data_IF_288941120031
#
_entry.id   IF_288941120031
#
_cell.length_a   1.000
_cell.length_b   1.000
_cell.length_c   1.000
_cell.angle_alpha   90.00
_cell.angle_beta   90.00
_cell.angle_gamma   90.00
#
_symmetry.space_group_name_H-M   'P 1'
#
loop_
_entity.id
_entity.type
_entity.pdbx_description
1 polymer ?
#
# COMPACT_ATOMS: atom_id res chain seq x y z
N UNK A 1 -12.81 -12.00 -1.62
CA UNK A 1 -11.85 -13.40 -1.46
C UNK A 1 -11.56 -13.49 -0.24
N UNK A 2 -11.72 -14.86 0.28
CA UNK A 2 -11.15 -15.46 1.68
C UNK A 2 -9.49 -15.33 1.68
N UNK A 3 -8.97 -15.70 2.48
CA UNK A 3 -7.67 -15.68 2.90
C UNK A 3 -7.23 -17.16 1.67
N UNK A 4 -8.29 -18.14 2.13
CA UNK A 4 -7.84 -19.56 1.65
C UNK A 4 -8.25 -19.54 -0.19
N UNK A 5 -8.72 -18.72 -0.32
CA UNK A 5 -9.19 -18.70 -1.93
C UNK A 5 -8.13 -17.59 -2.72
N UNK A 6 -7.23 -16.67 -1.70
CA UNK A 6 -6.66 -15.84 -2.20
C UNK A 6 -5.24 -17.10 -2.20
N UNK A 7 -5.09 -17.52 -1.42
CA UNK A 7 -3.79 -18.77 -1.57
C UNK A 7 -4.15 -19.75 -2.46
N UNK A 8 -5.18 -20.48 -2.82
CA UNK A 8 -5.76 -20.69 -3.87
C UNK A 8 -5.28 -20.42 -5.25
N UNK A 9 -6.19 -19.21 -5.69
CA UNK A 9 -5.70 -18.62 -6.84
C UNK A 9 -4.24 -18.31 -7.14
N UNK A 10 -3.35 -18.18 -6.00
CA UNK A 10 -2.27 -17.63 -6.55
C UNK A 10 -1.25 -18.59 -6.43
N UNK A 11 -1.55 -20.21 -6.17
CA UNK A 11 -1.38 -20.97 -6.34
C UNK A 11 -1.11 -22.20 -7.39
N UNK A 12 -2.88 -21.93 -7.79
CA UNK A 12 -2.91 -22.21 -9.04
C UNK A 12 -2.71 -21.22 -10.20
N UNK A 13 -2.38 -20.05 -10.19
CA UNK A 13 -1.89 -19.25 -11.25
C UNK A 13 -0.11 -19.12 -11.47
N UNK A 14 0.48 -19.26 -9.86
CA UNK A 14 1.86 -19.81 -9.91
C UNK A 14 1.78 -21.16 -11.00
N UNK A 15 1.40 -22.28 -10.99
CA UNK A 15 1.61 -23.17 -11.56
C UNK A 15 1.40 -23.37 -13.35
N UNK A 16 0.21 -22.41 -13.56
CA UNK A 16 0.37 -22.21 -15.07
C UNK A 16 1.19 -21.41 -15.61
N UNK A 17 1.60 -20.44 -14.84
CA UNK A 17 2.52 -19.22 -15.69
C UNK A 17 3.53 -19.91 -15.94
N UNK A 18 3.87 -18.85 -17.09
CA UNK A 18 5.27 -18.93 -18.33
C UNK A 18 6.05 -18.14 -17.64
N UNK A 19 6.09 -17.54 -16.79
CA UNK A 19 7.31 -16.89 -16.09
C UNK A 19 7.40 -15.68 -14.68
N UNK A 20 7.54 -14.65 -14.47
CA UNK A 20 7.95 -14.30 -13.47
C UNK A 20 6.40 -13.82 -12.52
N UNK A 21 5.73 -13.34 -11.45
CA UNK A 21 4.94 -13.20 -10.94
C UNK A 21 4.64 -12.17 -10.11
N UNK A 22 4.67 -11.07 -9.67
CA UNK A 22 4.41 -10.27 -8.35
C UNK A 22 3.14 -10.41 -7.78
N UNK A 23 3.13 -10.36 -6.40
CA UNK A 23 1.94 -10.39 -5.74
C UNK A 23 1.77 -9.58 -4.75
N UNK A 24 1.11 -8.68 -4.79
CA UNK A 24 0.66 -7.41 -3.97
C UNK A 24 -0.07 -7.63 -2.93
N UNK A 25 0.36 -6.72 -1.35
CA UNK A 25 -0.11 -7.17 -0.29
C UNK A 25 -0.01 -5.23 0.51
N UNK A 26 -1.36 -4.99 0.88
CA UNK A 26 -1.32 -3.87 1.54
C UNK A 26 -0.91 -4.00 2.97
N UNK A 27 -0.80 -5.83 3.72
CA UNK A 27 -0.56 -5.67 4.77
C UNK A 27 0.70 -6.75 5.14
N UNK A 28 1.25 -6.69 5.39
CA UNK A 28 2.82 -7.42 5.91
C UNK A 28 2.31 -9.07 6.36
N UNK A 29 1.28 -8.80 7.26
CA UNK A 29 0.55 -9.82 7.93
C UNK A 29 0.24 -10.74 7.26
N UNK A 30 -0.91 -10.18 6.38
CA UNK A 30 -1.63 -10.85 5.55
C UNK A 30 -0.15 -11.95 4.25
N UNK A 31 0.69 -10.95 3.81
CA UNK A 31 1.77 -11.86 2.91
C UNK A 31 2.35 -12.75 4.07
N UNK A 32 2.66 -12.30 4.83
CA UNK A 32 3.43 -13.63 5.66
C UNK A 32 2.37 -15.26 5.65
N UNK A 33 1.14 -14.81 6.77
CA UNK A 33 0.20 -15.51 6.33
C UNK A 33 -0.06 -16.87 5.07
N UNK A 34 0.00 -15.50 4.18
CA UNK A 34 -0.18 -16.18 2.32
C UNK A 34 0.78 -16.89 2.15
N UNK A 35 2.27 -16.40 2.52
CA UNK A 35 3.57 -16.93 2.20
C UNK A 35 3.60 -18.22 2.99
N UNK A 36 3.13 -18.38 4.11
CA UNK A 36 3.50 -19.63 4.84
C UNK A 36 2.50 -20.75 4.70
N UNK A 37 0.82 -20.51 3.94
CA UNK A 37 0.48 -21.24 3.07
C UNK A 37 0.80 -22.06 1.75
N UNK A 38 1.24 -21.22 0.95
CA UNK A 38 2.40 -21.35 0.13
C UNK A 38 3.41 -22.27 -0.05
N UNK A 39 4.09 -22.23 1.01
CA UNK A 39 5.39 -23.07 0.75
C UNK A 39 5.15 -23.78 1.91
N UNK A 40 3.80 -24.41 2.67
CA UNK A 40 3.56 -25.51 3.33
C UNK A 40 2.90 -26.87 1.58
N UNK A 41 2.40 -25.63 0.55
CA UNK A 41 2.20 -25.97 -0.56
C UNK A 41 3.11 -26.94 -1.44
N UNK A 42 4.38 -26.17 -1.03
CA UNK A 42 5.90 -26.46 -1.78
C UNK A 42 6.02 -25.35 -2.74
N UNK A 43 5.21 -24.35 -3.01
CA UNK A 43 5.90 -23.46 -3.41
C UNK A 43 6.74 -22.44 -3.01
N UNK A 44 8.08 -22.33 -3.44
CA UNK A 44 8.86 -21.36 -2.95
C UNK A 44 8.56 -19.75 -3.72
N UNK A 45 8.50 -19.28 -3.07
CA UNK A 45 8.07 -17.40 -2.56
C UNK A 45 9.26 -16.79 -2.27
N UNK A 46 9.47 -15.30 -2.75
CA UNK A 46 10.60 -14.31 -2.39
C UNK A 46 9.27 -13.60 -1.60
N UNK A 47 9.83 -12.52 -0.71
CA UNK A 47 9.28 -11.63 0.38
C UNK A 47 9.90 -10.27 -0.21
N UNK A 48 8.95 -9.02 -0.59
CA UNK A 48 9.62 -7.73 -0.35
C UNK A 48 8.82 -6.87 0.52
N UNK A 49 9.44 -6.08 1.78
CA UNK A 49 8.46 -5.52 2.63
C UNK A 49 9.52 -4.72 3.04
N UNK A 50 8.67 -3.00 3.96
CA UNK A 50 9.30 -2.19 5.14
C UNK A 50 10.61 -2.72 5.84
N UNK A 51 9.62 -4.01 6.78
CA UNK A 51 10.45 -4.75 7.89
C UNK A 51 11.11 -5.47 7.51
N UNK A 52 11.72 -5.90 6.26
CA UNK A 52 12.95 -6.73 5.73
C UNK A 52 14.42 -5.93 6.63
N UNK A 53 15.59 -6.68 6.62
CA UNK A 53 16.53 -5.78 6.40
C UNK A 53 17.29 -5.26 5.32
N UNK A 54 17.79 -4.60 4.85
CA UNK A 54 18.28 -3.89 3.87
C UNK A 54 18.68 -5.17 2.54
N UNK A 55 19.58 -5.68 3.46
CA UNK A 55 20.63 -6.76 3.10
C UNK A 55 19.68 -7.79 2.30
N UNK A 56 18.68 -7.74 3.37
CA UNK A 56 17.42 -9.21 2.42
C UNK A 56 16.78 -8.79 1.46
N UNK A 57 16.11 -7.40 1.21
CA UNK A 57 14.99 -6.88 0.43
C UNK A 57 16.13 -6.84 -0.77
N UNK A 58 17.27 -6.38 -0.83
CA UNK A 58 18.53 -6.51 -2.05
C UNK A 58 18.28 -7.64 -2.84
N UNK A 59 18.64 -8.42 -1.76
CA UNK A 59 19.00 -9.79 -2.05
C UNK A 59 17.70 -10.17 -2.84
N UNK A 60 16.41 -10.79 -2.37
CA UNK A 60 15.23 -10.91 -3.07
C UNK A 60 15.10 -10.21 -4.14
N UNK A 61 15.26 -9.32 -4.07
CA UNK A 61 15.41 -8.09 -5.54
C UNK A 61 16.08 -9.10 -6.67
N UNK A 62 16.93 -9.16 -6.20
CA UNK A 62 18.40 -9.50 -7.28
C UNK A 62 17.84 -10.76 -7.83
N UNK A 63 17.16 -11.39 -6.49
CA UNK A 63 17.24 -13.20 -7.29
C UNK A 63 16.04 -13.34 -8.52
N UNK A 64 15.00 -11.75 -7.72
CA UNK A 64 13.61 -12.06 -8.59
C UNK A 64 14.18 -11.49 -10.04
N UNK A 65 15.22 -10.03 -10.31
CA UNK A 65 15.13 -9.91 -11.32
C UNK A 65 16.15 -10.95 -11.96
N UNK A 66 16.75 -12.15 -11.82
CA UNK A 66 17.78 -12.79 -12.47
C UNK A 66 16.88 -14.16 -12.88
N UNK A 67 15.35 -14.32 -12.00
CA UNK A 67 14.95 -15.54 -12.06
C UNK A 67 13.87 -15.35 -13.47
N UNK A 68 13.78 -16.83 -14.39
CA UNK A 68 13.22 -16.53 -15.41
C UNK A 68 11.46 -17.15 -14.47
N UNK A 69 11.39 -17.56 -13.21
CA UNK A 69 10.17 -18.03 -12.53
C UNK A 69 9.85 -17.64 -12.03
N UNK A 70 10.38 -16.97 -10.87
CA UNK A 70 10.41 -16.20 -9.40
C UNK A 70 8.86 -15.71 -9.44
N UNK A 71 8.33 -16.22 -7.93
CA UNK A 71 7.38 -15.79 -7.51
C UNK A 71 8.02 -14.69 -6.52
N UNK A 72 7.11 -13.60 -6.17
CA UNK A 72 7.73 -12.58 -5.14
C UNK A 72 6.00 -12.09 -4.79
N UNK A 73 6.28 -12.44 -3.07
CA UNK A 73 4.84 -11.80 -2.58
C UNK A 73 5.64 -10.19 -1.78
N UNK A 74 4.82 -9.17 -2.20
CA UNK A 74 5.03 -7.24 -2.07
C UNK A 74 4.41 -6.88 -1.25
N UNK A 75 4.76 -5.73 -0.74
CA UNK A 75 4.11 -5.07 -0.17
C UNK A 75 4.65 -3.54 -1.34
N UNK A 76 3.57 -2.02 -1.48
CA UNK A 76 3.84 -1.36 -2.10
C UNK A 76 5.46 -0.75 -2.79
N UNK A 77 5.78 -0.70 -0.97
CA UNK A 77 7.33 -0.98 -1.18
C UNK A 77 8.19 -1.19 -2.36
N UNK A 78 7.84 -2.45 -3.11
CA UNK A 78 8.47 -3.00 -3.68
C UNK A 78 8.09 -1.97 -5.34
N UNK A 79 8.46 -1.45 -5.69
CA UNK A 79 8.05 -0.72 -6.68
C UNK A 79 9.02 0.74 -7.45
N UNK A 80 9.84 1.05 -6.54
CA UNK A 80 11.07 2.31 -7.03
C UNK A 80 12.36 1.28 -7.73
N UNK A 81 12.02 1.45 -9.07
CA UNK A 81 13.89 0.58 -9.74
C UNK A 81 13.73 -0.49 -9.95
N UNK A 82 12.08 -1.30 -10.00
CA UNK A 82 12.15 -3.04 -10.17
C UNK A 82 12.01 -2.38 -11.85
N UNK A 83 12.92 -3.00 -12.49
CA UNK A 83 12.94 -2.95 -13.97
C UNK A 83 13.23 -4.26 -14.53
N UNK A 84 11.94 -5.22 -14.76
CA UNK A 84 12.13 -6.22 -15.07
C UNK A 84 11.02 -6.46 -16.28
N UNK A 85 11.24 -6.78 -17.70
CA UNK A 85 10.58 -6.58 -18.66
C UNK A 85 10.35 -7.73 -19.02
N UNK A 86 10.01 -8.98 -18.57
CA UNK A 86 9.69 -10.03 -18.97
C UNK A 86 8.32 -10.45 -17.62
N UNK A 87 8.03 -9.63 -16.71
CA UNK A 87 6.69 -9.80 -15.68
C UNK A 87 5.41 -10.70 -16.54
N UNK A 88 5.29 -11.90 -16.17
CA UNK A 88 3.99 -12.28 -16.81
C UNK A 88 3.17 -12.11 -16.26
N UNK A 89 2.63 -12.04 -14.50
CA UNK A 89 1.44 -11.91 -14.07
C UNK A 89 1.69 -10.85 -13.10
N UNK A 90 0.88 -10.05 -12.63
CA UNK A 90 0.73 -9.26 -11.38
C UNK A 90 -0.78 -9.48 -10.72
N UNK A 91 -0.33 -9.68 -9.49
CA UNK A 91 -2.02 -10.14 -8.38
C UNK A 91 -1.69 -9.23 -7.33
N UNK A 92 -2.81 -8.43 -7.75
CA UNK A 92 -3.27 -7.89 -6.08
C UNK A 92 -4.35 -8.95 -5.38
N UNK A 93 -3.61 -9.19 -4.12
CA UNK A 93 -3.97 -9.95 -3.43
C UNK A 93 -4.91 -9.28 -2.00
N UNK A 94 -4.70 -8.02 -1.85
CA UNK A 94 -5.51 -7.04 -1.29
C UNK A 94 -5.21 -5.55 -2.63
N UNK A 95 -6.57 -5.18 -2.19
CA UNK A 95 -7.17 -4.03 -2.73
C UNK A 95 -6.21 -2.17 -2.82
N UNK A 96 -5.51 -2.22 -3.93
CA UNK A 96 -4.47 -0.93 -3.45
C UNK A 96 -5.07 0.89 -3.05
N UNK A 97 -4.56 1.04 -3.15
CA UNK A 97 -5.53 2.39 -2.29
C UNK A 97 -5.58 3.75 -3.25
N UNK A 98 -5.36 3.48 -4.94
CA UNK A 98 -6.17 4.25 -5.79
C UNK A 98 -5.75 3.87 -7.29
N UNK A 99 -6.26 3.96 -8.24
CA UNK A 99 -5.98 3.99 -9.42
C UNK A 99 -4.53 3.95 -9.87
N UNK A 100 -4.17 5.29 -9.25
CA UNK A 100 -2.64 5.84 -9.75
C UNK A 100 -1.67 4.17 -9.09
N UNK A 101 -1.72 4.02 -8.04
CA UNK A 101 -0.66 2.58 -7.23
C UNK A 101 -1.19 1.47 -8.23
N UNK A 102 -2.76 1.35 -8.57
CA UNK A 102 -3.31 -0.05 -9.24
C UNK A 102 -2.30 -0.02 -10.75
N UNK A 103 -2.12 1.30 -11.79
CA UNK A 103 -2.38 1.59 -12.90
C UNK A 103 -0.44 1.47 -12.50
N UNK A 104 0.35 1.69 -11.99
CA UNK A 104 1.91 1.63 -11.76
C UNK A 104 1.91 0.29 -11.56
N UNK A 105 1.44 -0.62 -10.91
CA UNK A 105 1.98 -1.58 -10.13
C UNK A 105 2.02 -2.66 -11.42
N UNK A 106 0.78 -2.79 -12.09
CA UNK A 106 0.00 -3.94 -13.42
C UNK A 106 1.01 -3.45 -14.06
N UNK A 107 1.12 -1.92 -14.36
CA UNK A 107 2.24 -1.53 -15.28
C UNK A 107 4.02 -2.34 -15.45
N UNK A 108 4.03 -2.82 -14.84
CA UNK A 108 5.41 -3.64 -14.83
C UNK A 108 5.28 -5.38 -15.39
N UNK A 109 3.70 -5.57 -15.60
CA UNK A 109 3.55 -6.75 -16.84
C UNK A 109 3.76 -6.53 -17.74
N UNK A 110 4.19 -7.56 -18.74
CA UNK A 110 4.46 -7.51 -20.18
C UNK A 110 5.04 -6.26 -20.63
N UNK A 111 6.68 -5.46 -19.68
CA UNK A 111 7.39 -4.63 -20.76
C UNK A 111 8.03 -4.95 -21.54
N UNK A 112 8.43 -6.02 -21.84
CA UNK A 112 8.31 -6.83 -23.45
C UNK A 112 7.90 -6.60 -24.69
N UNK A 113 6.33 -6.33 -24.30
CA UNK A 113 4.96 -6.54 -25.32
C UNK A 113 4.65 -7.48 -25.23
N UNK A 114 4.87 -8.72 -24.87
CA UNK A 114 4.85 -10.08 -24.68
C UNK A 114 3.57 -9.99 -24.07
N UNK A 115 2.23 -10.87 -23.97
CA UNK A 115 0.93 -10.86 -22.95
C UNK A 115 1.65 -11.38 -21.96
N UNK A 116 0.76 -10.72 -20.77
CA UNK A 116 0.72 -10.92 -19.72
C UNK A 116 -0.58 -10.80 -18.71
N UNK A 117 -0.67 -11.06 -17.79
CA UNK A 117 -2.08 -11.18 -17.04
C UNK A 117 -2.24 -10.60 -15.53
N UNK A 118 -2.84 -9.37 -15.44
CA UNK A 118 -3.14 -8.91 -14.00
C UNK A 118 -4.53 -9.24 -13.43
N UNK A 119 -4.26 -9.56 -11.93
CA UNK A 119 -5.65 -9.94 -11.13
C UNK A 119 -5.50 -9.37 -10.32
N UNK A 120 -6.73 -9.02 -9.89
CA UNK A 120 -7.38 -8.11 -8.53
C UNK A 120 -8.16 -9.12 -7.58
N UNK A 121 -7.93 -9.46 -6.66
CA UNK A 121 -8.68 -10.50 -6.33
C UNK A 121 -9.13 -9.68 -4.60
N UNK A 122 -10.16 -8.99 -5.05
CA UNK A 122 -10.85 -8.27 -4.41
C UNK A 122 -11.48 -8.64 -3.30
N UNK A 123 -11.35 -8.09 -2.38
CA UNK A 123 -12.59 -8.22 -0.95
C UNK A 123 -12.93 -7.17 -0.28
N UNK A 124 -14.45 -7.32 0.10
CA UNK A 124 -14.88 -5.67 0.51
C UNK A 124 -14.49 -5.39 1.78
N UNK A 125 -13.56 -6.37 3.06
CA UNK A 125 -12.84 -6.23 3.99
C UNK A 125 -11.61 -5.51 3.80
N UNK A 126 -10.92 -5.85 2.39
CA UNK A 126 -9.71 -4.97 2.06
C UNK A 126 -10.04 -3.42 1.68
N UNK A 127 -11.64 -2.91 1.58
CA UNK A 127 -11.42 -1.44 1.94
C UNK A 127 -11.44 -0.93 3.27
N UNK A 128 -11.77 -1.50 4.17
CA UNK A 128 -11.21 -1.51 6.12
C UNK A 128 -10.04 -1.01 6.01
N UNK A 129 -9.13 -2.15 5.04
CA UNK A 129 -7.73 -1.68 5.76
C UNK A 129 -7.12 -0.26 4.94
N UNK A 130 -7.78 -0.12 3.92
CA UNK A 130 -7.66 1.23 3.15
C UNK A 130 -7.75 2.32 3.88
N UNK A 131 -9.23 2.30 4.41
CA UNK A 131 -9.47 3.37 5.11
C UNK A 131 -8.41 3.47 6.66
N UNK A 132 -8.55 2.90 6.94
CA UNK A 132 -7.75 3.10 8.17
C UNK A 132 -5.98 3.52 7.60
N UNK A 133 -5.31 2.94 6.91
CA UNK A 133 -4.46 4.13 6.14
C UNK A 133 -4.65 4.88 5.37
N UNK A 134 -5.73 5.58 5.18
CA UNK A 134 -6.28 6.96 4.33
C UNK A 134 -6.31 7.58 6.35
N UNK A 135 -6.26 7.15 7.01
CA UNK A 135 -7.27 8.06 8.62
C UNK A 135 -5.36 7.91 8.96
N UNK A 136 -4.25 6.96 9.05
CA UNK A 136 -3.14 7.00 9.62
C UNK A 136 -1.80 8.20 8.97
N UNK A 137 -2.39 7.68 7.54
CA UNK A 137 -1.66 8.86 6.96
C UNK A 137 -2.08 10.27 7.02
N UNK A 138 -3.17 10.45 7.04
CA UNK A 138 -3.88 11.85 7.09
C UNK A 138 -4.61 12.01 8.53
N UNK A 139 -3.80 12.30 9.24
CA UNK A 139 -4.20 12.31 11.00
C UNK A 139 -5.14 13.86 11.32
N UNK A 140 -5.84 14.25 12.08
CA UNK A 140 -6.61 14.81 11.93
C UNK A 140 -6.40 16.08 12.98
N UNK A 141 -6.21 17.93 12.45
CA UNK A 141 -5.68 18.91 13.22
C UNK A 141 -6.05 18.83 14.80
N UNK A 142 -6.94 18.28 14.79
CA UNK A 142 -7.43 18.09 16.72
C UNK A 142 -6.26 17.21 17.28
N UNK A 143 -6.17 15.53 16.93
CA UNK A 143 -5.44 14.99 17.07
C UNK A 143 -3.56 15.50 17.17
N UNK A 144 -3.12 16.00 15.64
CA UNK A 144 -2.29 16.55 15.78
C UNK A 144 -1.60 17.25 16.69
N UNK A 145 -2.62 18.45 17.13
CA UNK A 145 -2.92 19.60 18.44
C UNK A 145 -2.28 18.75 19.58
N UNK A 146 -3.17 17.80 19.65
CA UNK A 146 -3.12 17.25 20.88
C UNK A 146 -2.09 16.22 21.01
N UNK A 147 -1.41 15.63 20.36
CA UNK A 147 0.37 14.84 20.20
C UNK A 147 1.25 15.94 20.47
N UNK A 148 1.05 17.36 19.77
CA UNK A 148 1.99 18.40 19.81
C UNK A 148 2.09 18.93 21.88
N UNK A 149 0.41 19.05 22.00
CA UNK A 149 0.53 19.81 23.17
C UNK A 149 1.00 18.65 24.68
N UNK A 150 0.71 17.19 24.22
CA UNK A 150 1.43 16.08 24.91
C UNK A 150 2.83 16.02 24.68
N UNK A 151 3.65 16.02 23.94
CA UNK A 151 4.90 16.12 23.81
C UNK A 151 5.75 17.51 24.64
N UNK A 152 4.87 18.63 23.76
CA UNK A 152 5.22 19.85 24.85
C UNK A 152 5.27 20.13 26.12
N UNK A 153 3.91 19.46 27.27
CA UNK A 153 4.02 19.80 28.44
C UNK A 153 4.70 18.43 29.14
N UNK A 154 5.36 17.27 28.46
CA UNK A 154 5.67 15.95 29.16
C UNK A 154 7.08 15.70 28.16
N UNK A 155 7.89 16.66 28.32
CA UNK A 155 9.17 15.93 27.36
C UNK A 155 9.79 15.66 27.71
N UNK A 156 10.27 15.56 28.98
CA UNK A 156 10.96 14.80 29.32
C UNK A 156 10.60 13.09 30.03
N UNK A 157 8.99 13.02 30.29
CA UNK A 157 8.55 11.70 30.10
C UNK A 157 8.91 10.65 28.88
N UNK A 158 8.18 11.75 27.39
CA UNK A 158 8.78 11.42 26.01
C UNK A 158 10.33 10.94 26.19
N UNK A 159 11.00 11.86 26.23
CA UNK A 159 12.76 11.35 26.61
C UNK A 159 12.71 9.99 27.10
N UNK A 160 12.68 9.45 28.01
CA UNK A 160 12.31 8.54 28.88
C UNK A 160 11.55 7.32 28.24
N UNK A 161 9.80 7.37 28.32
CA UNK A 161 9.35 6.14 27.70
C UNK A 161 9.16 6.06 25.74
N UNK A 162 9.37 6.87 24.97
CA UNK A 162 9.53 6.78 23.95
C UNK A 162 8.15 7.01 23.16
N UNK A 163 8.19 6.60 22.13
CA UNK A 163 6.85 6.42 21.73
C UNK A 163 5.44 5.59 22.14
N UNK A 164 6.13 4.54 23.13
CA UNK A 164 5.30 4.05 24.08
C UNK A 164 4.27 4.65 25.24
N UNK A 165 5.12 5.48 25.21
CA UNK A 165 4.32 6.78 26.18
C UNK A 165 3.20 7.43 25.69
N UNK A 166 3.59 8.37 24.33
CA UNK A 166 2.57 8.94 23.67
C UNK A 166 1.22 8.23 23.07
N UNK A 167 1.52 6.59 22.10
CA UNK A 167 0.43 5.83 22.01
C UNK A 167 -0.10 5.86 23.11
N UNK A 168 0.28 4.98 23.95
CA UNK A 168 -0.73 4.98 25.82
C UNK A 168 -1.47 6.27 26.21
N UNK A 169 -1.15 7.22 26.18
CA UNK A 169 -1.91 8.67 26.49
C UNK A 169 -2.81 8.82 25.11
N UNK A 170 -2.72 8.79 24.29
CA UNK A 170 -3.40 9.13 22.80
C UNK A 170 -4.27 8.24 22.24
N UNK A 171 -4.10 6.72 22.32
CA UNK A 171 -5.19 5.99 22.24
C UNK A 171 -5.01 4.56 23.05
N UNK A 172 -6.50 4.22 23.01
CA UNK A 172 -6.98 2.70 23.93
C UNK A 172 -6.03 1.23 22.96
N UNK A 173 -5.30 0.77 22.98
CA UNK A 173 -4.78 -0.43 23.34
C UNK A 173 -4.83 -1.34 21.53
N UNK A 174 -4.54 -0.07 20.67
CA UNK A 174 -4.50 -0.46 19.17
C UNK A 174 -2.92 -0.09 18.80
N UNK A 175 -2.05 -1.28 19.01
CA UNK A 175 -0.58 -1.40 18.59
C UNK A 175 -0.49 -1.26 17.23
N UNK A 176 -1.53 -1.50 16.36
CA UNK A 176 -1.12 -1.36 14.85
C UNK A 176 -1.57 0.62 14.52
N UNK A 177 -2.01 1.25 15.34
CA UNK A 177 -2.41 2.34 14.69
C UNK A 177 -0.99 3.57 14.54
N UNK A 178 -0.85 3.87 13.24
CA UNK A 178 0.86 4.73 13.37
C UNK A 178 0.23 6.31 13.15
N UNK A 179 -0.44 6.81 13.83
CA UNK A 179 -1.28 8.08 13.38
C UNK A 179 0.08 8.97 14.37
N UNK A 180 0.84 8.39 15.59
CA UNK A 180 1.48 9.22 16.36
C UNK A 180 2.66 9.63 15.84
N UNK A 181 3.07 8.61 15.27
CA UNK A 181 4.75 8.04 14.85
C UNK A 181 4.30 9.42 13.11
N UNK A 182 2.88 9.02 12.26
CA UNK A 182 2.47 10.11 11.54
C UNK A 182 2.55 11.67 11.70
N UNK A 183 2.24 11.83 12.94
CA UNK A 183 2.28 13.69 13.56
C UNK A 183 3.60 13.59 13.86
N UNK A 184 4.40 13.04 14.34
CA UNK A 184 6.16 13.16 14.70
C UNK A 184 6.96 13.79 13.74
N UNK A 185 6.53 12.80 12.60
CA UNK A 185 7.19 12.39 11.16
C UNK A 185 6.76 14.46 10.76
N UNK A 186 5.66 14.27 10.77
CA UNK A 186 4.93 15.94 10.16
C UNK A 186 5.78 17.29 10.75
N UNK A 187 5.24 16.98 11.97
CA UNK A 187 6.13 18.11 13.28
C UNK A 187 7.53 18.06 12.69
N UNK A 188 8.18 17.22 12.31
CA UNK A 188 9.99 17.36 12.60
C UNK A 188 9.82 18.13 10.64
N UNK A 189 9.01 17.40 9.75
CA UNK A 189 9.01 17.93 8.50
C UNK A 189 8.11 19.85 8.85
N UNK A 190 7.50 19.92 9.39
CA UNK A 190 7.16 21.64 9.80
C UNK A 190 8.31 21.92 10.78
N UNK A 191 9.55 21.47 11.36
CA UNK A 191 10.70 22.28 11.70
C UNK A 191 9.61 22.81 13.28
N UNK A 192 8.59 22.11 13.40
CA UNK A 192 7.82 22.31 15.01
C UNK A 192 8.84 21.00 16.19
N UNK A 193 9.44 20.44 15.68
CA UNK A 193 10.55 19.20 16.64
C UNK A 193 11.85 19.27 15.86
N UNK A 194 12.54 18.77 16.77
CA UNK A 194 14.15 18.22 15.89
C UNK A 194 14.59 17.19 16.64
N UNK A 195 15.05 16.27 15.96
CA UNK A 195 15.84 15.01 16.83
C UNK A 195 16.85 14.50 16.17
N UNK A 196 17.53 13.47 16.57
CA UNK A 196 18.76 13.23 15.72
C UNK A 196 18.37 11.30 15.83
N UNK A 197 18.74 10.92 14.53
CA UNK A 197 18.35 9.37 13.97
C UNK A 197 16.73 9.06 14.59
N UNK A 198 16.05 10.07 15.15
CA UNK A 198 14.39 9.33 15.79
C UNK A 198 14.85 9.12 16.98
N UNK A 199 15.65 9.48 17.91
CA UNK A 199 15.85 9.20 19.63
C UNK A 199 15.12 10.11 19.89
N UNK A 200 14.09 9.52 20.80
CA UNK A 200 13.25 10.18 21.60
C UNK A 200 14.06 11.12 22.37
N UNK A 201 15.16 10.68 22.86
CA UNK A 201 16.34 11.42 24.10
C UNK A 201 16.62 12.81 23.93
N UNK A 202 16.46 12.81 22.62
CA UNK A 202 17.37 13.95 22.18
C UNK A 202 16.36 14.88 21.72
N UNK A 203 15.06 14.74 21.43
CA UNK A 203 13.94 15.26 20.74
C UNK A 203 14.18 16.66 21.72
N UNK A 204 14.00 17.73 20.72
CA UNK A 204 13.70 19.12 21.47
C UNK A 204 12.32 19.76 20.23
N UNK A 205 11.71 20.61 21.53
CA UNK A 205 10.86 21.16 20.65
C UNK A 205 11.16 22.54 19.87
N UNK A 206 11.41 23.04 19.14
CA UNK A 206 12.28 24.14 18.51
C UNK A 206 10.78 25.34 17.88
N UNK A 207 10.09 24.96 17.78
CA UNK A 207 8.68 25.88 16.83
C UNK A 207 7.56 25.72 17.40
N UNK A 208 6.30 26.37 16.70
CA UNK A 208 4.80 26.21 16.96
C UNK A 208 4.02 25.59 15.62
N UNK A 209 3.28 24.91 15.92
CA UNK A 209 2.68 24.45 14.60
C UNK A 209 1.99 25.55 13.79
N UNK A 210 2.37 25.88 12.37
CA UNK A 210 1.75 26.91 11.95
C UNK A 210 0.25 26.55 11.64
N UNK A 211 -0.75 27.83 11.83
CA UNK A 211 -2.10 27.36 11.76
C UNK A 211 -2.73 27.03 10.44
N UNK A 212 -2.07 27.52 9.45
CA UNK A 212 -2.48 26.89 8.15
C UNK A 212 -2.58 25.27 8.27
N UNK A 213 -1.62 24.56 9.01
CA UNK A 213 -1.39 22.71 8.98
C UNK A 213 -2.72 22.26 9.81
N UNK A 214 -3.03 23.49 10.49
CA UNK A 214 -4.35 23.13 11.55
C UNK A 214 -6.10 23.04 10.73
N UNK A 215 -5.55 23.96 9.75
CA UNK A 215 -6.98 24.10 8.59
C UNK A 215 -7.42 23.01 8.87
N UNK A 216 -9.13 23.15 9.50
CA UNK A 216 -9.83 21.75 9.23
C UNK A 216 -10.42 21.82 8.25
N UNK A 217 -10.82 23.18 7.74
CA UNK A 217 -11.19 23.29 5.95
C UNK A 217 -10.31 22.56 5.11
N UNK A 218 -8.94 22.85 5.23
CA UNK A 218 -7.52 22.37 3.84
C UNK A 218 -7.67 20.63 4.27
N UNK A 219 -8.36 20.50 5.82
CA UNK A 219 -8.11 19.25 6.46
C UNK A 219 -9.30 17.94 5.39
N UNK A 220 -10.53 18.76 5.35
CA UNK A 220 -11.59 18.05 5.28
C UNK A 220 -11.58 18.04 3.50
N UNK A 221 -11.07 18.69 2.40
CA UNK A 221 -10.60 19.11 1.25
C UNK A 221 -9.78 17.51 0.48
N UNK A 222 -8.62 17.83 1.64
CA UNK A 222 -7.63 16.59 1.54
C UNK A 222 -8.17 15.04 1.74
N UNK A 223 -9.23 14.99 2.99
CA UNK A 223 -9.29 14.00 3.49
C UNK A 223 -10.40 13.51 2.31
N UNK A 224 -11.45 14.76 1.24
CA UNK A 224 -12.26 14.06 0.39
C UNK A 224 -11.72 13.23 -0.51
N UNK A 225 -10.48 13.80 -1.17
CA UNK A 225 -9.89 13.86 -2.68
C UNK A 225 -9.16 12.18 -1.90
N UNK A 226 -8.67 11.88 -0.95
CA UNK A 226 -8.30 10.73 -0.75
C UNK A 226 -9.04 9.81 -0.53
N UNK A 227 -10.50 10.23 0.31
CA UNK A 227 -11.77 8.79 0.17
C UNK A 227 -12.49 9.18 -1.08
N UNK A 228 -11.90 9.97 -2.46
CA UNK A 228 -12.59 9.87 -3.47
C UNK A 228 -11.94 8.53 -4.48
N UNK A 229 -10.35 8.65 -4.13
CA UNK A 229 -9.58 8.28 -4.90
C UNK A 229 -9.58 6.46 -4.24
N UNK A 230 -10.18 5.88 -2.97
CA UNK A 230 -10.49 4.90 -2.89
C UNK A 230 -11.73 4.46 -3.23
N UNK A 231 -12.95 5.19 -3.67
CA UNK A 231 -14.42 5.04 -4.49
C UNK A 231 -13.78 4.53 -5.84
N UNK A 232 -12.86 5.02 -6.65
CA UNK A 232 -12.61 5.36 -7.69
C UNK A 232 -11.98 3.90 -8.15
N UNK A 233 -11.22 3.46 -7.32
CA UNK A 233 -10.28 1.88 -7.66
C UNK A 233 -11.10 0.87 -6.87
N UNK A 234 -12.76 1.30 -6.07
CA UNK A 234 -13.73 0.13 -6.20
C UNK A 234 -14.60 0.03 -6.68
N UNK A 235 -14.64 0.98 -7.66
CA UNK A 235 -15.45 1.05 -8.85
C UNK A 235 -15.01 0.21 -10.30
N UNK A 236 -13.52 0.85 -10.11
CA UNK A 236 -12.93 0.32 -10.66
C UNK A 236 -12.93 -1.50 -11.07
N UNK A 237 -12.73 -2.17 -10.07
CA UNK A 237 -13.39 -3.46 -9.51
C UNK A 237 -14.67 -3.76 -9.86
N UNK A 238 -15.40 -3.31 -8.69
CA UNK A 238 -17.11 -3.68 -9.05
C UNK A 238 -17.56 -3.57 -10.65
N UNK A 239 -17.15 -2.87 -11.40
CA UNK A 239 -17.57 -2.27 -12.95
C UNK A 239 -17.52 -3.72 -13.87
N UNK A 240 -18.34 -3.14 -14.98
CA UNK A 240 -19.16 -4.27 -15.76
C UNK A 240 -18.57 -3.39 -17.09
N UNK A 241 -18.37 -2.23 -17.22
CA UNK A 241 -17.79 -1.68 -18.43
C UNK A 241 -16.23 -2.68 -18.57
N UNK A 242 -15.56 -1.77 -20.02
CA UNK A 242 -14.44 -2.31 -19.83
C UNK A 242 -12.97 -1.97 -19.13
N UNK A 243 -12.37 -2.65 -18.42
CA UNK A 243 -11.42 -1.69 -17.01
C UNK A 243 -10.69 -0.98 -17.91
N UNK A 244 -10.26 -1.39 -18.80
CA UNK A 244 -8.87 -0.37 -19.44
C UNK A 244 -9.37 1.00 -20.01
N UNK A 245 -10.85 1.36 -20.31
CA UNK A 245 -11.52 2.52 -20.84
C UNK A 245 -11.37 3.35 -19.39
N UNK A 246 -12.08 2.41 -18.20
CA UNK A 246 -12.06 3.31 -17.29
C UNK A 246 -10.90 3.86 -16.71
N UNK A 247 -9.85 3.25 -16.63
CA UNK A 247 -8.31 3.40 -16.06
C UNK A 247 -8.49 4.80 -16.78
N UNK A 248 -8.71 5.06 -18.30
CA UNK A 248 -8.06 5.74 -19.66
C UNK A 248 -9.20 7.39 -19.11
N UNK A 249 -10.26 7.07 -18.95
CA UNK A 249 -11.23 7.92 -18.69
C UNK A 249 -10.16 8.76 -16.95
N UNK A 250 -10.12 7.88 -16.44
CA UNK A 250 -9.49 8.51 -14.86
C UNK A 250 -8.42 9.41 -15.38
N UNK A 251 -7.31 9.19 -16.29
CA UNK A 251 -6.60 9.97 -16.78
C UNK A 251 -6.94 11.32 -17.17
N UNK A 252 -7.91 11.29 -17.85
CA UNK A 252 -8.97 12.02 -18.44
C UNK A 252 -8.55 12.01 -19.98
N UNK A 253 -8.54 10.79 -20.46
CA UNK A 253 -8.50 10.28 -21.68
C UNK A 253 -9.84 10.12 -22.76
N UNK A 254 -10.35 10.68 -23.25
CA UNK A 254 -11.60 10.26 -24.21
C UNK A 254 -11.84 9.69 -25.67
N UNK A 255 -12.97 9.44 -25.67
CA UNK A 255 -13.44 8.38 -26.81
C UNK A 255 -12.51 7.04 -26.63
N UNK A 256 -12.21 6.16 -25.54
CA UNK A 256 -11.25 5.62 -26.18
C UNK A 256 -12.29 3.75 -25.69
N UNK A 257 -12.32 3.29 -27.00
CA UNK A 257 -13.13 1.58 -27.37
C UNK A 257 -12.70 0.52 -26.36
N UNK A 258 -13.51 0.02 -26.42
CA UNK A 258 -13.64 -1.18 -25.19
C UNK A 258 -12.14 -1.88 -26.02
N UNK A 259 -11.38 -2.79 -24.89
CA UNK A 259 -9.97 -2.90 -25.09
C UNK A 259 -10.12 -4.75 -25.54
N UNK A 260 -11.58 -5.28 -25.95
CA UNK A 260 -11.66 -6.74 -26.02
C UNK A 260 -10.81 -7.76 -25.54
N UNK A 261 -9.78 -7.68 -24.44
CA UNK A 261 -8.76 -8.61 -23.58
C UNK A 261 -9.31 -8.54 -22.02
N UNK A 262 -9.86 -7.35 -21.44
CA UNK A 262 -10.22 -7.59 -20.08
C UNK A 262 -11.09 -8.53 -19.74
N UNK A 263 -11.01 -8.72 -18.52
CA UNK A 263 -12.25 -9.96 -17.89
C UNK A 263 -13.43 -10.02 -18.39
N UNK A 264 -14.12 -7.83 -18.46
CA UNK A 264 -15.45 -7.82 -18.87
C UNK A 264 -15.37 -7.77 -19.89
N UNK A 265 -14.59 -7.43 -20.97
CA UNK A 265 -14.90 -7.60 -22.21
C UNK A 265 -14.75 -9.16 -23.05
N UNK A 266 -13.87 -9.97 -22.25
CA UNK A 266 -13.83 -10.88 -22.37
C UNK A 266 -15.63 -12.27 -22.35
N UNK A 267 -16.32 -11.58 -21.52
CA UNK A 267 -17.72 -12.09 -20.79
C UNK A 267 -18.21 -11.77 -22.10
N UNK A 268 -18.55 -11.19 -22.62
CA UNK A 268 -19.33 -10.43 -23.31
C UNK A 268 -19.32 -11.03 -24.93
N UNK A 269 -17.87 -11.59 -25.11
CA UNK A 269 -17.63 -12.11 -26.58
C UNK A 269 -18.06 -13.47 -26.51
N UNK A 270 -18.37 -13.89 -25.12
CA UNK A 270 -18.53 -15.36 -24.98
C UNK A 270 -20.37 -15.63 -25.21
N UNK A 271 -20.93 -15.27 -26.21
CA UNK A 271 -22.33 -15.49 -26.69
C UNK A 271 -22.23 -16.43 -28.12
#
# INVERSE_FOLDING_TARGET
YGIDEKVRHIYGRALQRQGPMIVYFSLIQTLQAVRGSLESMGLQTLTYHGQLPDKIRRKNQEIFLSSKDAVILATPAFGLGVDKPDVRSVIHAETPGSIEAYYQEVGRAGRDGLNSECFALFDGDDISIQMDFNKWALPDPGFIQSVFELISRNLDRFKMEGLDYLRGQMNFYNRRDFRVETCLNLLERWDVIEWQNKNPKTLEVVGKIPADFLSTEKFKIHWKEQSQKLYQIVELFKTEDCRKKLIYEYFGLKNIEACGFCDNCNKKVSV
#
